data_IF_737470540703
#
_entry.id   IF_737470540703
#
_cell.length_a   1.000
_cell.length_b   1.000
_cell.length_c   1.000
_cell.angle_alpha   90.00
_cell.angle_beta   90.00
_cell.angle_gamma   90.00
#
_symmetry.space_group_name_H-M   'P 1'
#
loop_
_entity.id
_entity.type
_entity.pdbx_description
1 polymer ?
#
# COMPACT_ATOMS: atom_id res chain seq x y z
N UNK A 1 -26.51 -10.00 -7.30
CA UNK A 1 -26.29 -9.03 -8.99
C UNK A 1 -24.74 -10.29 -8.85
N UNK A 2 -24.72 -10.30 -10.52
CA UNK A 2 -23.98 -11.64 -11.17
C UNK A 2 -22.49 -10.93 -11.22
N UNK A 3 -21.14 -11.19 -11.02
CA UNK A 3 -19.83 -10.27 -11.60
C UNK A 3 -19.50 -11.44 -12.36
N UNK A 4 -19.35 -10.74 -14.18
CA UNK A 4 -19.22 -11.39 -14.81
C UNK A 4 -17.85 -11.08 -15.53
N UNK A 5 -16.76 -11.50 -15.53
CA UNK A 5 -15.18 -11.73 -16.15
C UNK A 5 -15.42 -11.63 -17.58
N UNK A 6 -15.60 -10.77 -18.20
CA UNK A 6 -15.18 -10.50 -19.58
C UNK A 6 -13.63 -10.02 -20.36
N UNK A 7 -13.39 -10.27 -21.80
CA UNK A 7 -12.00 -9.88 -22.39
C UNK A 7 -13.23 -8.61 -23.05
N UNK A 8 -12.69 -7.24 -22.57
CA UNK A 8 -12.84 -6.00 -23.39
C UNK A 8 -12.36 -5.08 -24.10
N UNK A 9 -11.34 -6.03 -24.49
CA UNK A 9 -10.28 -5.50 -25.53
C UNK A 9 -8.84 -5.59 -24.93
N UNK A 10 -8.32 -4.42 -25.99
CA UNK A 10 -6.68 -4.52 -25.38
C UNK A 10 -6.44 -3.13 -24.23
N UNK A 11 -5.97 -3.39 -23.14
CA UNK A 11 -5.08 -2.45 -22.40
C UNK A 11 -3.79 -1.77 -22.76
N UNK A 12 -3.30 -0.95 -22.59
CA UNK A 12 -2.07 -0.05 -22.80
C UNK A 12 -1.64 0.98 -21.82
N UNK A 13 -0.56 0.71 -21.13
CA UNK A 13 0.03 1.50 -20.18
C UNK A 13 1.85 2.57 -20.53
N UNK A 14 1.86 3.32 -19.98
CA UNK A 14 3.33 3.71 -20.97
C UNK A 14 3.14 4.71 -19.49
N UNK A 15 4.51 4.58 -19.11
CA UNK A 15 5.02 5.89 -18.14
C UNK A 15 6.09 5.47 -17.68
N UNK A 16 6.61 6.06 -16.55
CA UNK A 16 7.63 5.70 -15.74
C UNK A 16 7.39 5.54 -14.10
N UNK A 17 8.60 4.94 -13.72
CA UNK A 17 8.58 4.79 -12.05
C UNK A 17 10.08 5.55 -11.55
N UNK A 18 9.84 6.37 -10.46
CA UNK A 18 11.31 6.61 -9.31
C UNK A 18 10.75 6.44 -8.46
N UNK A 19 11.86 5.53 -7.53
CA UNK A 19 12.40 5.19 -6.32
C UNK A 19 13.51 5.64 -5.77
N UNK A 20 13.35 6.62 -4.70
CA UNK A 20 14.50 6.81 -3.69
C UNK A 20 14.62 6.19 -2.39
N UNK A 21 15.54 5.93 -1.84
CA UNK A 21 15.75 5.16 -0.66
C UNK A 21 16.96 6.46 0.11
N UNK A 22 16.85 7.24 0.88
CA UNK A 22 18.02 8.05 1.78
C UNK A 22 18.00 8.01 3.37
N UNK A 23 18.91 8.29 4.00
CA UNK A 23 19.43 8.31 5.56
C UNK A 23 19.14 9.77 5.98
N UNK A 24 19.00 10.43 6.66
CA UNK A 24 19.42 11.67 6.56
C UNK A 24 19.64 11.50 8.72
N UNK A 25 20.87 12.50 8.82
CA UNK A 25 21.67 12.30 9.88
C UNK A 25 21.18 10.39 11.05
N UNK A 26 21.60 9.55 10.60
CA UNK A 26 21.26 8.55 10.49
C UNK A 26 20.33 7.91 11.74
N UNK A 27 19.07 8.37 11.43
CA UNK A 27 18.14 8.99 12.49
C UNK A 27 16.72 8.87 11.74
N UNK A 28 16.63 9.66 10.33
CA UNK A 28 15.06 9.26 9.95
C UNK A 28 16.00 8.54 8.40
N UNK A 29 15.46 7.10 8.16
CA UNK A 29 15.20 6.46 6.89
C UNK A 29 13.92 6.84 6.38
N UNK A 30 14.07 7.19 4.93
CA UNK A 30 13.11 7.15 4.42
C UNK A 30 13.14 6.76 3.08
N UNK A 31 12.00 5.90 2.33
CA UNK A 31 11.72 5.26 0.87
C UNK A 31 10.59 6.20 0.65
N UNK A 32 10.82 6.74 -0.81
CA UNK A 32 9.63 7.28 -1.47
C UNK A 32 9.64 6.90 -2.76
N UNK A 33 8.46 6.21 -3.08
CA UNK A 33 8.52 5.83 -4.78
C UNK A 33 7.27 7.07 -5.45
N UNK A 34 7.26 7.12 -6.61
CA UNK A 34 6.38 7.71 -7.54
C UNK A 34 6.31 7.41 -9.21
N UNK A 35 5.43 6.76 -9.05
CA UNK A 35 4.72 6.77 -10.32
C UNK A 35 3.89 7.58 -11.36
N UNK A 36 3.96 7.13 -12.95
CA UNK A 36 3.28 8.35 -13.63
C UNK A 36 3.30 7.25 -14.57
N UNK A 37 1.55 6.61 -15.34
CA UNK A 37 1.59 6.59 -16.35
C UNK A 37 0.45 7.01 -17.21
N UNK A 38 0.42 6.68 -18.59
CA UNK A 38 -0.99 7.50 -19.47
C UNK A 38 -1.39 5.44 -19.35
N UNK A 39 -2.62 5.58 -18.86
CA UNK A 39 -3.44 4.39 -19.39
C UNK A 39 -4.72 4.55 -20.63
N UNK A 40 -4.77 3.69 -21.57
CA UNK A 40 -5.28 3.55 -22.42
C UNK A 40 -6.32 2.27 -22.61
N UNK A 41 -7.42 1.88 -22.49
CA UNK A 41 -8.30 0.83 -22.77
C UNK A 41 -8.73 0.68 -24.37
N UNK A 42 -9.07 0.55 -25.35
CA UNK A 42 -9.81 0.34 -26.62
C UNK A 42 -10.25 -1.03 -26.46
N UNK A 43 -11.63 -0.96 -27.47
CA UNK A 43 -12.21 -2.28 -27.07
C UNK A 43 -13.47 -2.39 -27.45
N UNK A 44 -14.36 -3.55 -27.36
CA UNK A 44 -15.98 -3.64 -27.79
C UNK A 44 -16.71 -4.22 -26.49
N UNK A 45 -17.44 -3.32 -25.68
CA UNK A 45 -18.42 -4.71 -24.78
C UNK A 45 -19.65 -4.02 -24.71
N UNK A 46 -20.71 -5.71 -25.27
CA UNK A 46 -21.56 -5.92 -25.91
C UNK A 46 -22.10 -5.14 -27.00
N UNK A 47 -21.08 -4.98 -27.92
CA UNK A 47 -21.72 -4.27 -29.26
C UNK A 47 -21.33 -2.35 -29.47
N UNK A 48 -20.95 -2.47 -27.86
CA UNK A 48 -20.63 -1.16 -28.10
C UNK A 48 -18.94 -0.78 -28.11
N UNK A 49 -18.82 0.27 -28.87
CA UNK A 49 -17.27 0.58 -28.79
C UNK A 49 -16.55 1.25 -27.51
N UNK A 50 -15.76 0.68 -26.84
CA UNK A 50 -14.69 1.50 -25.48
C UNK A 50 -13.68 1.94 -26.01
N UNK A 51 -13.51 3.40 -25.67
CA UNK A 51 -12.22 3.87 -26.03
C UNK A 51 -11.86 4.80 -24.70
N UNK A 52 -11.36 4.53 -23.64
CA UNK A 52 -10.97 5.12 -22.15
C UNK A 52 -9.53 5.79 -22.48
N UNK A 53 -8.94 6.68 -22.09
CA UNK A 53 -7.65 7.35 -22.06
C UNK A 53 -7.56 8.36 -20.22
N UNK A 54 -6.40 8.45 -19.95
CA UNK A 54 -6.05 8.78 -18.50
C UNK A 54 -4.53 8.34 -18.13
N UNK A 55 -4.22 9.64 -17.37
CA UNK A 55 -3.19 9.74 -16.56
C UNK A 55 -3.90 9.05 -15.02
N UNK A 56 -2.11 8.43 -14.55
CA UNK A 56 -2.60 7.64 -13.06
C UNK A 56 -1.19 7.61 -12.68
N UNK A 57 -1.69 8.63 -11.42
CA UNK A 57 -0.46 8.52 -10.50
C UNK A 57 -0.54 7.94 -9.24
N UNK A 58 0.44 7.52 -8.70
CA UNK A 58 0.91 6.93 -7.40
C UNK A 58 2.15 7.42 -6.75
N UNK A 59 1.56 8.00 -5.36
CA UNK A 59 2.65 7.85 -4.38
C UNK A 59 3.15 6.68 -3.60
N UNK A 60 3.89 6.65 -2.88
CA UNK A 60 4.28 5.62 -2.19
C UNK A 60 4.99 6.17 -0.72
N UNK A 61 5.46 6.60 0.43
CA UNK A 61 6.21 7.37 1.63
C UNK A 61 6.12 6.59 2.68
N UNK A 62 7.65 5.64 2.91
CA UNK A 62 7.73 5.07 4.14
C UNK A 62 9.06 5.65 4.85
N UNK A 63 8.62 6.43 5.70
CA UNK A 63 9.59 7.10 6.76
C UNK A 63 9.84 6.67 8.26
N UNK A 64 10.56 6.62 8.65
CA UNK A 64 11.13 5.66 10.17
C UNK A 64 12.02 6.83 10.68
N UNK A 65 11.54 7.50 11.65
CA UNK A 65 12.34 8.30 12.55
C UNK A 65 13.03 7.58 13.69
N UNK A 66 14.08 7.39 14.27
CA UNK A 66 15.12 6.44 15.30
C UNK A 66 14.75 7.70 16.30
N UNK A 67 13.55 7.52 17.56
CA UNK A 67 14.51 8.58 18.59
C UNK A 67 15.79 8.31 19.49
N UNK A 68 15.64 6.41 19.52
CA UNK A 68 16.74 6.07 20.31
C UNK A 68 16.82 4.23 19.95
N UNK A 69 18.01 3.97 19.95
CA UNK A 69 18.06 2.12 19.95
C UNK A 69 16.75 1.69 20.03
N UNK A 70 15.86 1.94 21.07
CA UNK A 70 15.00 1.16 21.68
C UNK A 70 13.16 2.18 21.25
N UNK A 71 13.35 3.30 20.47
CA UNK A 71 12.01 4.28 20.40
C UNK A 71 12.07 4.52 19.18
N UNK A 72 10.98 4.69 18.09
CA UNK A 72 11.45 5.05 16.79
C UNK A 72 9.56 4.81 16.18
N UNK A 73 9.86 6.25 15.11
CA UNK A 73 8.35 6.05 14.85
C UNK A 73 8.14 5.53 13.32
N UNK A 74 6.95 5.33 12.68
CA UNK A 74 7.40 4.98 10.83
C UNK A 74 6.36 5.81 10.80
N UNK A 75 5.94 6.35 9.89
CA UNK A 75 5.22 7.07 8.93
C UNK A 75 4.77 6.63 7.68
N UNK A 76 3.46 5.73 7.22
CA UNK A 76 3.27 4.81 6.09
C UNK A 76 2.16 6.12 5.31
N UNK A 77 2.82 6.86 4.34
CA UNK A 77 1.04 7.36 3.31
C UNK A 77 1.40 6.49 2.09
N UNK A 78 0.41 6.30 1.43
CA UNK A 78 -0.30 6.12 -0.09
C UNK A 78 -1.02 6.39 -0.56
N UNK A 79 -1.02 7.02 -1.59
CA UNK A 79 -1.62 8.18 -2.65
C UNK A 79 -1.75 7.04 -3.81
N UNK A 80 -3.36 7.16 -4.29
CA UNK A 80 -3.30 6.77 -5.69
C UNK A 80 -4.53 8.07 -6.44
N UNK A 81 -4.40 8.34 -7.55
CA UNK A 81 -4.83 9.23 -8.40
C UNK A 81 -7.02 8.49 -8.82
N UNK A 82 -7.19 9.04 -9.40
CA UNK A 82 -8.16 9.01 -9.78
C UNK A 82 -7.36 7.38 -10.85
N UNK A 83 -8.77 6.58 -11.12
CA UNK A 83 -8.27 5.68 -12.13
C UNK A 83 -9.48 5.54 -13.11
N UNK A 84 -9.17 5.37 -14.55
CA UNK A 84 -10.08 5.02 -15.30
C UNK A 84 -10.31 3.82 -15.83
N UNK A 85 -11.73 2.99 -16.03
CA UNK A 85 -11.94 1.44 -16.17
C UNK A 85 -12.48 1.31 -17.27
N UNK A 86 -12.74 0.25 -18.03
CA UNK A 86 -13.90 0.23 -19.37
C UNK A 86 -14.93 0.35 -18.95
N UNK A 87 -15.60 0.62 -17.73
CA UNK A 87 -17.11 1.05 -17.98
C UNK A 87 -17.17 1.84 -16.44
N UNK A 88 -15.83 2.79 -16.41
CA UNK A 88 -16.37 3.96 -15.34
C UNK A 88 -15.22 4.09 -14.48
N UNK A 89 -14.82 4.62 -13.22
CA UNK A 89 -14.37 5.26 -12.49
C UNK A 89 -14.04 5.29 -11.31
N UNK A 90 -12.67 4.77 -10.72
CA UNK A 90 -12.12 4.90 -9.50
C UNK A 90 -11.73 6.08 -9.07
N UNK A 91 -12.48 6.51 -7.65
CA UNK A 91 -11.76 7.90 -7.25
C UNK A 91 -10.46 7.53 -6.58
N UNK A 92 -9.61 8.69 -6.30
CA UNK A 92 -8.33 8.90 -6.07
C UNK A 92 -8.28 7.98 -4.43
N UNK A 93 -7.35 7.37 -3.29
CA UNK A 93 -7.56 7.24 -2.44
C UNK A 93 -5.96 7.54 -1.98
N UNK A 94 -6.21 7.93 -0.78
CA UNK A 94 -5.10 7.81 0.48
C UNK A 94 -5.42 6.84 1.48
N UNK A 95 -3.95 7.11 2.29
CA UNK A 95 -3.76 6.02 3.56
C UNK A 95 -2.67 6.44 4.46
N UNK A 96 -2.87 7.85 5.19
CA UNK A 96 -1.80 7.83 6.37
C UNK A 96 -1.96 7.15 7.50
N UNK A 97 -0.46 6.78 7.87
CA UNK A 97 -0.36 5.64 9.37
C UNK A 97 0.61 6.07 9.61
N UNK A 98 0.64 5.99 10.96
CA UNK A 98 1.68 6.54 12.29
C UNK A 98 1.44 5.57 13.18
N UNK A 99 2.60 5.19 13.39
CA UNK A 99 3.27 3.91 14.21
C UNK A 99 4.16 3.91 15.48
N UNK A 100 4.11 4.62 16.63
CA UNK A 100 5.29 4.73 17.97
C UNK A 100 5.38 3.14 18.15
N UNK A 101 6.76 2.98 18.14
CA UNK A 101 7.27 1.74 19.01
C UNK A 101 8.12 1.47 19.88
N UNK A 102 8.37 1.24 20.69
CA UNK A 102 9.23 1.23 22.08
C UNK A 102 9.42 -0.16 22.37
N UNK A 103 10.52 -0.60 22.74
CA UNK A 103 11.11 -1.77 22.86
C UNK A 103 11.45 -1.62 24.24
N UNK A 104 11.51 -2.54 25.10
CA UNK A 104 11.98 -2.84 26.57
C UNK A 104 12.60 -3.73 26.79
N UNK A 105 12.98 -4.41 27.97
CA UNK A 105 13.81 -5.44 28.35
C UNK A 105 14.80 -5.89 27.30
N UNK A 106 15.67 -5.46 26.74
CA UNK A 106 16.20 -6.06 25.94
C UNK A 106 15.64 -6.57 24.58
N UNK A 107 14.48 -5.89 24.31
CA UNK A 107 13.77 -6.30 23.23
C UNK A 107 12.70 -8.03 23.57
N UNK A 108 13.01 -7.68 25.09
CA UNK A 108 11.94 -8.74 25.30
C UNK A 108 10.52 -8.31 25.30
N UNK A 109 10.13 -7.14 25.69
CA UNK A 109 8.57 -6.43 25.44
C UNK A 109 8.84 -5.37 24.42
N UNK A 110 7.96 -5.38 23.68
CA UNK A 110 7.52 -4.49 22.56
C UNK A 110 6.20 -3.73 22.59
N UNK A 111 6.04 -2.59 23.06
CA UNK A 111 4.39 -1.37 22.70
C UNK A 111 4.54 -0.80 21.36
N UNK A 112 3.85 -1.02 20.89
CA UNK A 112 2.97 -0.06 19.85
C UNK A 112 1.61 0.38 20.03
N UNK A 113 1.75 1.56 19.81
CA UNK A 113 0.73 2.63 19.47
C UNK A 113 0.74 2.93 18.00
N UNK A 114 -0.57 2.47 17.05
CA UNK A 114 -0.87 2.79 15.46
C UNK A 114 -2.27 3.52 15.31
N UNK A 115 -1.66 4.79 15.11
CA UNK A 115 -3.03 5.60 14.14
C UNK A 115 -3.42 5.39 12.84
N UNK A 116 -3.81 4.60 12.84
CA UNK A 116 -4.05 4.25 11.26
C UNK A 116 -5.50 5.25 10.22
N UNK A 117 -5.00 5.31 9.34
CA UNK A 117 -6.26 6.30 8.23
C UNK A 117 -6.58 7.81 9.16
N UNK A 118 -5.40 7.99 9.47
CA UNK A 118 -5.72 9.81 9.85
C UNK A 118 -6.12 10.52 8.85
N UNK A 119 -7.26 10.94 9.82
CA UNK A 119 -7.73 12.35 8.94
C UNK A 119 -7.00 13.37 8.84
N UNK A 120 -6.31 13.87 7.73
CA UNK A 120 -5.23 14.87 7.87
C UNK A 120 -5.90 16.06 7.35
N UNK A 121 -6.74 16.27 6.74
CA UNK A 121 -7.64 17.32 6.27
C UNK A 121 -7.04 17.84 5.51
N UNK A 122 -6.57 16.96 4.56
CA UNK A 122 -6.11 17.56 3.16
C UNK A 122 -6.70 17.56 1.74
N UNK A 123 -7.24 16.17 2.54
CA UNK A 123 -8.36 16.07 1.21
C UNK A 123 -9.49 15.30 1.85
N UNK A 124 -10.92 15.46 0.96
CA UNK A 124 -12.01 15.39 2.07
C UNK A 124 -12.69 14.22 2.40
N UNK A 125 -12.03 13.13 1.95
CA UNK A 125 -12.84 11.35 1.88
C UNK A 125 -11.42 10.77 2.17
N UNK A 126 -11.51 9.74 3.06
CA UNK A 126 -10.97 7.95 3.08
C UNK A 126 -11.90 7.38 2.42
N UNK A 127 -12.37 8.17 1.51
CA UNK A 127 -13.55 7.04 1.10
C UNK A 127 -13.03 6.92 -0.31
N UNK A 128 -12.93 5.81 -1.27
CA UNK A 128 -12.99 5.31 -2.21
C UNK A 128 -14.14 5.28 -3.23
N UNK A 129 -14.69 5.88 -4.02
CA UNK A 129 -15.49 5.34 -4.50
C UNK A 129 -14.94 4.97 -6.13
N UNK A 130 -15.87 3.70 -6.17
CA UNK A 130 -16.15 3.27 -7.84
C UNK A 130 -17.26 2.87 -7.96
N UNK A 131 -17.21 3.80 -9.20
CA UNK A 131 -18.02 4.04 -10.42
C UNK A 131 -18.26 3.13 -11.61
N UNK A 132 -19.41 2.50 -12.06
CA UNK A 132 -19.42 1.37 -12.84
C UNK A 132 -20.79 2.10 -13.79
N UNK A 133 -20.97 2.34 -14.91
CA UNK A 133 -21.76 2.49 -15.41
C UNK A 133 -21.80 1.47 -16.41
N UNK A 134 -22.93 1.13 -17.67
CA UNK A 134 -23.65 1.18 -18.82
C UNK A 134 -24.81 1.85 -19.38
N UNK A 135 -24.13 2.28 -20.50
CA UNK A 135 -25.46 3.88 -21.09
C UNK A 135 -26.68 2.84 -21.06
N UNK A 136 -27.82 3.41 -20.96
CA UNK A 136 -29.34 2.88 -20.84
C UNK A 136 -29.73 1.88 -20.12
N UNK A 137 -28.35 0.76 -19.42
CA UNK A 137 -28.84 0.08 -18.50
C UNK A 137 -28.15 -0.03 -17.32
N UNK A 138 -27.34 0.28 -16.94
CA UNK A 138 -27.27 0.69 -15.03
C UNK A 138 -26.00 1.86 -15.20
N UNK A 139 -26.16 2.32 -13.91
CA UNK A 139 -25.36 2.98 -13.40
C UNK A 139 -25.14 2.83 -11.48
N UNK A 140 -23.78 2.32 -11.36
CA UNK A 140 -23.77 1.85 -10.06
C UNK A 140 -23.08 2.04 -9.69
N UNK A 141 -22.62 2.95 -8.14
CA UNK A 141 -21.40 3.58 -7.64
C UNK A 141 -21.37 2.86 -6.35
N UNK A 142 -20.34 2.56 -5.77
CA UNK A 142 -20.07 1.49 -4.58
C UNK A 142 -18.61 2.65 -3.90
N UNK A 143 -18.91 2.95 -2.92
CA UNK A 143 -18.38 3.80 -1.86
C UNK A 143 -17.55 2.48 -0.41
N UNK A 144 -16.65 2.49 -0.36
CA UNK A 144 -15.38 1.91 0.32
C UNK A 144 -14.99 2.81 1.27
N UNK A 145 -16.04 3.06 2.74
CA UNK A 145 -15.75 4.18 3.16
C UNK A 145 -14.79 3.02 4.15
N UNK A 146 -13.68 4.01 4.46
CA UNK A 146 -12.48 3.45 5.36
C UNK A 146 -12.94 3.93 6.93
N UNK A 147 -12.56 3.40 7.58
CA UNK A 147 -12.80 3.76 9.02
C UNK A 147 -11.65 4.72 9.44
N UNK A 148 -11.54 6.23 9.85
CA UNK A 148 -11.08 7.31 9.90
C UNK A 148 -10.01 7.31 11.75
N UNK A 149 -9.21 7.71 11.94
CA UNK A 149 -8.74 7.75 13.28
C UNK A 149 -8.46 6.83 13.92
N UNK A 150 -8.53 5.64 13.21
CA UNK A 150 -8.48 4.17 14.38
C UNK A 150 -7.21 4.38 15.18
N UNK A 151 -7.06 4.16 16.63
CA UNK A 151 -5.88 4.01 17.45
C UNK A 151 -6.29 2.32 17.63
N UNK A 152 -4.89 1.80 17.38
CA UNK A 152 -4.39 0.47 17.64
C UNK A 152 -3.74 0.48 19.05
N UNK A 153 -3.33 -0.08 20.08
CA UNK A 153 -2.56 -0.28 20.84
C UNK A 153 -1.96 -1.93 20.95
N UNK A 154 -0.71 -1.98 20.91
CA UNK A 154 -0.40 -3.58 20.55
C UNK A 154 0.80 -4.05 21.98
N UNK A 155 0.72 -5.00 22.53
CA UNK A 155 1.94 -5.30 23.51
C UNK A 155 2.00 -6.82 22.78
N UNK A 156 3.76 -7.09 22.46
CA UNK A 156 4.33 -8.16 22.20
C UNK A 156 5.59 -8.32 23.57
N UNK A 157 5.19 -10.25 24.36
CA UNK A 157 6.66 -10.32 25.42
C UNK A 157 6.97 -11.67 24.08
N UNK A 158 8.27 -11.71 24.12
CA UNK A 158 8.97 -13.02 23.86
C UNK A 158 9.44 -13.58 24.99
N UNK A 159 9.11 -14.60 25.42
CA UNK A 159 9.48 -15.64 26.64
C UNK A 159 10.62 -16.40 26.28
N UNK A 160 11.33 -16.52 24.78
CA UNK A 160 12.61 -17.27 24.53
C UNK A 160 13.19 -16.77 23.95
N UNK A 161 13.84 -15.61 24.45
CA UNK A 161 15.60 -14.68 23.53
C UNK A 161 16.40 -15.46 23.27
N UNK A 162 16.54 -16.71 23.36
CA UNK A 162 17.36 -17.59 23.14
C UNK A 162 17.91 -17.48 22.09
N UNK A 163 19.49 -16.81 21.99
CA UNK A 163 20.58 -16.54 20.52
C UNK A 163 20.82 -17.68 20.07
N UNK A 164 19.71 -18.77 19.64
CA UNK A 164 19.92 -19.92 18.70
C UNK A 164 20.46 -19.64 17.82
N UNK A 165 21.69 -18.91 17.52
CA UNK A 165 22.96 -19.09 16.19
C UNK A 165 22.24 -20.58 15.88
N UNK A 166 21.51 -20.61 14.72
CA UNK A 166 21.39 -22.08 14.33
C UNK A 166 22.19 -22.65 14.14
N UNK A 167 23.16 -23.39 14.97
CA UNK A 167 23.91 -24.17 14.61
C UNK A 167 23.70 -25.22 13.17
N UNK A 168 24.38 -24.57 11.98
CA UNK A 168 24.25 -25.93 11.16
C UNK A 168 24.88 -27.58 11.56
N UNK A 169 23.91 -28.49 11.90
CA UNK A 169 24.44 -29.48 11.93
C UNK A 169 25.63 -29.83 10.83
N UNK A 170 26.78 -30.11 10.91
CA UNK A 170 27.14 -30.87 9.86
C UNK A 170 26.56 -32.36 9.81
N UNK A 171 25.87 -32.40 9.14
CA UNK A 171 25.69 -33.45 8.63
C UNK A 171 26.63 -34.37 7.41
N UNK A 172 27.16 -35.51 7.85
CA UNK A 172 27.82 -36.56 6.81
C UNK A 172 27.60 -36.41 5.74
N UNK A 173 26.45 -36.43 5.58
CA UNK A 173 25.34 -36.48 3.98
C UNK A 173 25.85 -35.44 3.35
N UNK A 174 26.75 -34.41 3.56
CA UNK A 174 26.56 -32.91 3.15
C UNK A 174 28.27 -32.80 2.00
N UNK A 175 29.40 -33.48 2.71
CA UNK A 175 30.52 -33.79 2.01
C UNK A 175 30.74 -34.47 0.87
N UNK A 176 30.06 -33.69 -0.56
CA UNK A 176 30.56 -34.17 -1.84
C UNK A 176 32.09 -34.13 -1.65
N UNK A 177 32.55 -35.30 -2.06
CA UNK A 177 33.86 -35.66 -2.60
C UNK A 177 33.81 -34.62 -3.94
N UNK A 178 34.89 -33.99 -4.07
CA UNK A 178 35.00 -33.92 -5.43
C UNK A 178 36.39 -33.70 -5.61
#
# INVERSE_FOLDING_TARGET
MNRIYSNVGNARAFGGELGTEFTVAKKLKTFASFNLYNYQIDGEFDKSPISCKGTIFSLNLNSTYSFSGNTFAQFNYNYLSNRITAQGQDSRFYSPNLTLTKRFWNNQLTASLQWKNMDMGLMNTNEQRITTSRPDKFYTTTNYVYEVDMILFSLSYNFNNRNNTAKFIDSEFGKREF
#
